data_IF_456762775174
#
_entry.id   IF_456762775174
#
_cell.length_a   1.000
_cell.length_b   1.000
_cell.length_c   1.000
_cell.angle_alpha   90.00
_cell.angle_beta   90.00
_cell.angle_gamma   90.00
#
_symmetry.space_group_name_H-M   'P 1'
#
loop_
_entity.id
_entity.type
_entity.pdbx_description
1 polymer ?
#
# COMPACT_ATOMS: atom_id res chain seq x y z
N UNK A 1 -45.25 -24.22 4.63
CA UNK A 1 -45.62 -24.84 5.64
C UNK A 1 -45.78 -26.63 4.59
N UNK A 2 -45.22 -27.86 4.00
CA UNK A 2 -45.48 -28.63 3.60
C UNK A 2 -43.95 -29.08 3.85
N UNK A 3 -43.94 -30.06 5.08
CA UNK A 3 -42.87 -31.59 5.25
C UNK A 3 -42.44 -32.22 4.21
N UNK A 4 -41.49 -32.85 4.39
CA UNK A 4 -41.43 -34.52 3.89
C UNK A 4 -39.86 -34.77 3.90
N UNK A 5 -39.85 -35.28 5.35
CA UNK A 5 -39.15 -36.25 5.94
C UNK A 5 -38.38 -37.40 4.49
N UNK A 6 -37.39 -37.84 4.99
CA UNK A 6 -36.71 -39.04 4.97
C UNK A 6 -35.51 -39.16 5.26
N UNK A 7 -35.23 -40.27 6.27
CA UNK A 7 -34.61 -40.95 6.85
C UNK A 7 -33.38 -41.85 6.30
N UNK A 8 -31.79 -42.00 7.20
CA UNK A 8 -31.53 -43.10 7.19
C UNK A 8 -30.53 -43.56 5.64
N UNK A 9 -29.06 -43.48 5.77
CA UNK A 9 -28.27 -44.76 6.79
C UNK A 9 -26.75 -44.64 6.82
N UNK A 10 -25.72 -44.68 7.32
CA UNK A 10 -24.37 -44.92 7.76
C UNK A 10 -24.30 -46.16 7.48
N UNK A 11 -22.96 -46.87 6.64
CA UNK A 11 -22.80 -47.91 7.39
C UNK A 11 -21.32 -47.97 7.91
N UNK A 12 -21.00 -48.86 8.88
CA UNK A 12 -20.24 -48.53 9.94
C UNK A 12 -18.89 -49.70 10.04
N UNK A 13 -17.58 -49.47 10.17
CA UNK A 13 -16.57 -50.74 10.66
C UNK A 13 -16.10 -51.48 9.57
N UNK A 14 -14.02 -51.54 9.86
CA UNK A 14 -13.76 -51.96 10.80
C UNK A 14 -12.40 -51.37 10.36
N UNK A 15 -11.49 -51.33 11.46
CA UNK A 15 -9.83 -51.59 11.88
C UNK A 15 -9.08 -52.08 10.84
N UNK A 16 -8.02 -51.83 10.36
CA UNK A 16 -6.83 -51.72 11.12
C UNK A 16 -5.47 -51.59 10.64
N UNK A 17 -4.63 -50.84 10.94
CA UNK A 17 -3.14 -51.08 10.42
C UNK A 17 -1.95 -49.83 10.70
N UNK A 18 -1.35 -49.87 11.85
CA UNK A 18 -0.29 -49.16 12.46
C UNK A 18 1.20 -48.30 11.48
N UNK A 19 1.62 -47.26 10.95
CA UNK A 19 2.94 -46.92 11.92
C UNK A 19 3.27 -45.49 10.93
N UNK A 20 3.88 -44.89 12.25
CA UNK A 20 4.75 -43.79 12.21
C UNK A 20 6.02 -43.28 11.13
N UNK A 21 5.66 -41.79 10.35
CA UNK A 21 7.02 -41.55 10.03
C UNK A 21 7.21 -39.84 9.74
N UNK A 22 7.91 -39.16 10.27
CA UNK A 22 8.42 -37.57 10.00
C UNK A 22 8.45 -37.79 8.34
N UNK A 23 7.86 -36.47 8.04
CA UNK A 23 8.61 -35.63 7.04
C UNK A 23 8.16 -34.19 6.66
N UNK A 24 8.61 -33.19 6.60
CA UNK A 24 8.15 -32.14 5.71
C UNK A 24 8.32 -32.41 4.82
N UNK A 25 7.37 -32.26 4.03
CA UNK A 25 7.48 -31.95 2.18
C UNK A 25 6.38 -30.69 1.66
N UNK A 26 7.05 -29.57 1.03
CA UNK A 26 6.08 -28.84 0.43
C UNK A 26 5.36 -29.36 -0.72
N UNK A 27 4.10 -29.54 -0.67
CA UNK A 27 2.91 -29.66 -1.45
C UNK A 27 2.42 -28.93 -2.55
N UNK A 28 3.99 -28.82 -3.21
CA UNK A 28 3.32 -27.97 -5.00
C UNK A 28 2.30 -29.50 -4.96
N UNK A 29 1.08 -28.98 -5.10
CA UNK A 29 0.11 -29.78 -6.16
C UNK A 29 -0.06 -29.51 -7.57
N UNK A 30 1.06 -29.96 -8.44
CA UNK A 30 0.40 -30.28 -10.04
C UNK A 30 -0.45 -31.35 -9.83
N UNK A 31 -1.96 -31.12 -10.54
CA UNK A 31 -2.38 -32.21 -11.05
C UNK A 31 -3.34 -31.75 -11.87
N UNK A 32 -2.94 -31.63 -13.60
CA UNK A 32 -3.62 -31.60 -14.23
C UNK A 32 -5.11 -31.42 -14.57
N UNK A 33 -5.10 -30.02 -14.74
CA UNK A 33 -6.73 -29.50 -15.26
C UNK A 33 -6.43 -28.26 -16.09
N UNK A 34 -5.45 -27.96 -17.45
CA UNK A 34 -4.96 -26.95 -18.07
C UNK A 34 -5.99 -25.06 -18.05
N UNK A 35 -7.53 -25.30 -18.09
CA UNK A 35 -8.24 -24.25 -17.80
C UNK A 35 -9.04 -23.74 -17.23
N UNK A 36 -8.99 -24.66 -15.92
CA UNK A 36 -9.71 -24.53 -14.87
C UNK A 36 -9.10 -23.60 -13.50
N UNK A 37 -7.61 -24.13 -14.05
CA UNK A 37 -6.89 -23.81 -12.53
C UNK A 37 -6.81 -22.67 -12.49
N UNK A 38 -6.87 -21.88 -13.79
CA UNK A 38 -5.70 -20.48 -14.04
C UNK A 38 -6.00 -19.10 -13.63
N UNK A 39 -7.62 -19.21 -13.65
CA UNK A 39 -8.65 -18.47 -13.52
C UNK A 39 -8.52 -17.96 -11.81
N UNK A 40 -8.19 -18.61 -11.12
CA UNK A 40 -8.37 -18.90 -9.74
C UNK A 40 -7.03 -17.96 -8.81
N UNK A 41 -6.17 -18.33 -9.98
CA UNK A 41 -4.72 -17.85 -9.16
C UNK A 41 -4.94 -16.20 -8.29
N UNK A 42 -4.45 -16.53 -7.09
CA UNK A 42 -4.72 -15.17 -6.57
C UNK A 42 -3.23 -15.32 -5.41
N UNK A 43 -2.70 -14.27 -5.30
CA UNK A 43 -1.71 -14.48 -4.27
C UNK A 43 -1.16 -13.81 -3.46
N UNK A 44 -0.56 -14.54 -2.07
CA UNK A 44 -0.57 -14.24 -0.76
C UNK A 44 -0.58 -12.55 -0.78
N UNK A 45 0.62 -11.89 -1.64
CA UNK A 45 0.54 -10.34 -1.56
C UNK A 45 -0.57 -9.48 -2.30
N UNK A 46 -1.21 -10.26 -3.29
CA UNK A 46 -2.31 -10.07 -3.84
C UNK A 46 -3.09 -10.15 -2.97
N UNK A 47 -3.59 -10.75 -1.92
CA UNK A 47 -4.60 -10.73 -0.87
C UNK A 47 -4.39 -9.85 0.11
N UNK A 48 -2.84 -9.51 0.67
CA UNK A 48 -2.63 -8.02 1.33
C UNK A 48 -2.80 -7.07 0.88
N UNK A 49 -2.50 -6.90 -0.24
CA UNK A 49 -2.96 -6.11 -1.35
C UNK A 49 -4.58 -5.33 -1.61
N UNK A 50 -5.13 -6.66 -1.52
CA UNK A 50 -6.65 -6.04 -1.44
C UNK A 50 -7.37 -5.67 -0.02
N UNK A 51 -6.20 -6.43 0.77
CA UNK A 51 -6.77 -5.73 2.45
C UNK A 51 -6.31 -3.95 2.34
N UNK A 52 -5.58 -3.88 1.74
CA UNK A 52 -5.49 -2.06 1.65
C UNK A 52 -6.31 -1.63 0.85
N UNK A 53 -6.62 -2.15 -0.37
CA UNK A 53 -6.82 -1.85 -1.56
C UNK A 53 -8.03 -2.51 -2.18
N UNK A 54 -9.43 -2.86 -1.37
CA UNK A 54 -10.32 -3.44 -2.19
C UNK A 54 -10.53 -3.37 -3.39
N UNK A 55 -10.63 -4.50 -4.34
CA UNK A 55 -11.48 -4.12 -5.52
C UNK A 55 -12.52 -5.62 -5.58
N UNK A 56 -13.52 -5.34 -5.51
CA UNK A 56 -14.26 -6.82 -5.06
C UNK A 56 -14.13 -7.89 -6.62
N UNK A 57 -13.87 -7.04 -7.93
CA UNK A 57 -14.27 -8.12 -8.88
C UNK A 57 -12.85 -8.12 -9.88
N UNK A 58 -11.12 -8.00 -9.42
CA UNK A 58 -10.32 -7.91 -9.41
C UNK A 58 -9.95 -8.48 -10.79
N UNK A 59 -10.55 -10.05 -10.67
CA UNK A 59 -9.82 -11.29 -11.01
C UNK A 59 -10.89 -11.00 -12.54
N UNK A 60 -12.36 -10.49 -12.30
CA UNK A 60 -13.02 -9.86 -13.72
C UNK A 60 -12.52 -8.98 -14.62
N UNK A 61 -11.64 -7.81 -13.73
CA UNK A 61 -11.22 -6.80 -14.27
C UNK A 61 -9.77 -6.85 -14.91
N UNK A 62 -9.16 -8.05 -14.60
CA UNK A 62 -8.03 -8.10 -15.07
C UNK A 62 -7.44 -9.30 -15.86
N UNK A 63 -8.99 -10.16 -16.26
CA UNK A 63 -9.24 -11.22 -17.28
C UNK A 63 -9.87 -10.14 -18.76
N UNK A 64 -10.86 -9.39 -17.99
CA UNK A 64 -11.50 -8.94 -19.17
C UNK A 64 -11.55 -7.26 -18.69
N UNK A 65 -10.30 -6.42 -18.81
CA UNK A 65 -10.49 -5.34 -18.92
C UNK A 65 -10.86 -4.23 -20.36
N UNK A 66 -11.08 -4.68 -20.82
CA UNK A 66 -11.66 -3.57 -22.39
C UNK A 66 -13.04 -3.90 -21.68
N UNK A 67 -13.95 -5.04 -21.52
CA UNK A 67 -15.37 -4.89 -20.81
C UNK A 67 -14.88 -4.25 -19.39
N UNK A 68 -14.23 -3.62 -18.86
CA UNK A 68 -14.37 -3.54 -16.89
C UNK A 68 -14.12 -1.77 -17.49
N UNK A 69 -13.83 -1.41 -18.56
CA UNK A 69 -13.34 0.10 -18.39
C UNK A 69 -14.92 0.45 -19.08
N UNK A 70 -15.55 -0.52 -20.13
CA UNK A 70 -16.99 0.63 -20.29
C UNK A 70 -17.88 0.39 -19.26
N UNK A 71 -17.43 -1.04 -18.50
CA UNK A 71 -18.99 -1.56 -17.26
C UNK A 71 -18.15 0.13 -16.00
N UNK A 72 -17.22 -0.03 -15.60
CA UNK A 72 -17.17 1.04 -14.72
C UNK A 72 -16.80 2.77 -15.19
N UNK A 73 -16.90 2.92 -16.33
CA UNK A 73 -16.89 4.54 -16.72
C UNK A 73 -17.47 5.58 -16.19
N UNK A 74 -18.53 5.50 -16.16
CA UNK A 74 -19.68 6.20 -15.31
C UNK A 74 -18.98 6.48 -14.11
N UNK A 75 -18.94 5.59 -13.03
CA UNK A 75 -18.64 5.64 -11.60
C UNK A 75 -16.96 6.29 -12.04
N UNK A 76 -15.97 6.29 -12.65
CA UNK A 76 -14.70 6.73 -13.05
C UNK A 76 -15.24 8.23 -13.17
N UNK A 77 -16.21 8.57 -13.68
CA UNK A 77 -16.44 9.82 -13.94
C UNK A 77 -17.04 10.87 -12.85
N UNK A 78 -18.04 10.06 -11.94
CA UNK A 78 -18.10 10.41 -10.93
C UNK A 78 -17.41 10.58 -9.54
N UNK A 79 -16.02 9.09 -9.91
CA UNK A 79 -14.85 9.63 -9.10
C UNK A 79 -13.83 10.90 -9.54
N UNK A 80 -13.83 11.21 -10.87
CA UNK A 80 -13.19 12.27 -11.19
C UNK A 80 -13.56 13.54 -10.43
N UNK A 81 -15.00 14.29 -11.01
CA UNK A 81 -15.65 14.97 -10.34
C UNK A 81 -15.92 14.87 -8.26
N UNK A 82 -16.12 14.35 -7.89
CA UNK A 82 -15.73 14.18 -6.62
C UNK A 82 -14.42 14.01 -6.03
N UNK A 83 -13.24 13.73 -6.70
CA UNK A 83 -12.29 14.04 -6.31
C UNK A 83 -11.38 15.62 -6.78
N UNK A 84 -12.49 16.28 -7.75
CA UNK A 84 -12.22 17.11 -8.41
C UNK A 84 -12.68 18.21 -7.03
N UNK A 85 -13.29 18.19 -6.45
CA UNK A 85 -14.14 18.80 -5.35
C UNK A 85 -13.37 18.63 -4.12
N UNK A 86 -12.90 17.71 -3.69
CA UNK A 86 -11.87 17.51 -2.97
C UNK A 86 -10.88 18.32 -2.71
N UNK A 87 -10.34 18.38 -3.57
CA UNK A 87 -8.96 18.73 -4.54
C UNK A 87 -8.92 20.20 -4.33
N UNK A 88 -10.15 21.15 -4.90
CA UNK A 88 -10.47 22.64 -4.72
C UNK A 88 -10.76 22.45 -3.22
N UNK A 89 -11.16 22.50 -2.84
CA UNK A 89 -11.61 22.36 -1.48
C UNK A 89 -10.14 21.97 -0.10
N UNK A 90 -9.52 21.43 -0.91
CA UNK A 90 -7.57 21.33 -0.22
C UNK A 90 -6.68 22.22 -0.82
N UNK A 91 -6.92 22.50 -1.87
CA UNK A 91 -6.05 23.44 -2.80
C UNK A 91 -6.43 25.21 -2.59
N UNK A 92 -7.68 25.17 -2.19
CA UNK A 92 -7.67 26.95 -1.22
C UNK A 92 -7.44 27.27 -0.37
N UNK A 93 -6.60 26.96 0.44
CA UNK A 93 -5.73 26.93 1.05
C UNK A 93 -4.41 26.90 1.16
N UNK A 94 -3.54 26.18 -0.02
CA UNK A 94 -2.10 25.92 -0.06
C UNK A 94 -1.46 26.83 -0.99
N UNK A 95 0.06 27.07 -0.83
CA UNK A 95 0.88 27.21 -1.16
C UNK A 95 1.55 25.96 -1.90
N UNK A 96 1.45 25.99 -2.89
CA UNK A 96 1.39 24.97 -4.45
C UNK A 96 3.10 24.91 -4.64
N UNK A 97 3.81 25.60 -3.84
CA UNK A 97 5.53 26.02 -4.36
C UNK A 97 5.86 24.75 -3.86
N UNK A 98 5.92 24.42 -2.30
CA UNK A 98 6.59 23.55 -1.26
C UNK A 98 6.04 21.65 -1.34
N UNK A 99 4.32 21.73 -1.74
CA UNK A 99 3.80 20.71 -1.51
C UNK A 99 2.93 20.70 -2.98
N UNK A 100 2.64 19.61 -3.80
CA UNK A 100 1.88 19.20 -4.75
C UNK A 100 1.29 18.16 -3.80
N UNK A 101 -0.38 18.08 -4.07
CA UNK A 101 -1.15 17.62 -4.07
C UNK A 101 -1.99 16.82 -5.00
N UNK A 102 -2.30 15.44 -4.80
CA UNK A 102 -2.75 14.88 -5.68
C UNK A 102 -3.59 13.87 -5.28
N UNK A 103 -4.80 13.27 -6.07
CA UNK A 103 -5.52 12.81 -5.71
C UNK A 103 -5.80 11.41 -7.07
N UNK A 104 -5.27 9.83 -6.52
CA UNK A 104 -5.71 9.03 -7.50
C UNK A 104 -6.59 8.27 -6.90
N UNK A 105 -6.55 6.80 -6.93
CA UNK A 105 -7.15 5.57 -7.14
C UNK A 105 -6.85 4.97 -5.77
N UNK A 106 -5.75 5.83 -5.15
CA UNK A 106 -4.98 5.49 -3.74
C UNK A 106 -5.52 6.57 -2.77
N UNK A 107 -5.94 7.51 -2.88
CA UNK A 107 -7.03 8.57 -2.07
C UNK A 107 -5.60 9.57 -2.59
N UNK A 108 -6.03 10.96 -1.50
CA UNK A 108 -5.31 11.72 -1.66
C UNK A 108 -3.69 11.66 -0.96
N UNK A 109 -3.05 12.16 -1.67
CA UNK A 109 -1.12 12.11 -1.53
C UNK A 109 -0.51 13.43 -1.63
N UNK A 110 0.37 13.66 -0.97
CA UNK A 110 1.23 14.71 -1.15
C UNK A 110 2.27 14.94 -1.43
N UNK A 111 3.09 15.23 -1.94
CA UNK A 111 4.83 14.93 -2.67
C UNK A 111 5.14 16.68 -2.48
N UNK A 112 6.78 15.83 -1.97
CA UNK A 112 7.79 17.65 -2.23
C UNK A 112 7.94 17.84 -3.34
N UNK A 113 7.67 19.18 -3.56
CA UNK A 113 8.65 20.00 -4.88
C UNK A 113 10.25 20.31 -4.61
N UNK A 114 10.66 20.37 -3.28
CA UNK A 114 11.58 20.56 -2.58
C UNK A 114 12.57 19.20 -2.06
N UNK A 115 13.93 19.45 -2.57
CA UNK A 115 14.61 18.52 -1.42
C UNK A 115 13.89 18.28 0.20
N UNK A 116 14.04 17.53 0.36
CA UNK A 116 13.78 16.93 1.69
C UNK A 116 15.25 17.00 3.01
N UNK A 117 15.02 17.80 3.98
CA UNK A 117 15.95 18.03 5.32
C UNK A 117 15.50 17.81 6.43
N UNK A 118 16.58 17.44 6.76
CA UNK A 118 16.37 17.23 8.68
C UNK A 118 16.97 18.34 9.12
N UNK A 119 16.53 19.53 8.96
CA UNK A 119 16.75 20.55 9.73
C UNK A 119 15.38 21.37 10.38
N UNK A 120 15.70 21.75 11.84
CA UNK A 120 14.92 22.48 12.73
C UNK A 120 14.06 23.92 11.07
N UNK A 121 14.59 24.63 10.54
CA UNK A 121 14.42 25.46 10.13
C UNK A 121 13.81 25.02 8.40
N UNK A 122 13.74 23.83 7.97
CA UNK A 122 12.98 23.05 6.83
C UNK A 122 12.09 22.75 7.45
N UNK A 123 11.81 21.90 8.70
CA UNK A 123 11.20 20.86 9.03
C UNK A 123 9.85 22.19 9.72
N UNK A 124 10.18 22.70 10.15
CA UNK A 124 9.39 23.79 10.65
C UNK A 124 8.18 25.23 9.23
N UNK A 125 9.27 24.83 8.23
CA UNK A 125 8.39 25.66 7.03
C UNK A 125 7.71 24.52 6.57
N UNK A 126 8.46 22.93 6.60
CA UNK A 126 7.19 21.94 5.93
C UNK A 126 6.09 22.53 6.87
N UNK A 127 5.98 21.91 8.09
CA UNK A 127 4.88 21.60 9.42
C UNK A 127 3.40 22.94 8.96
N UNK A 128 4.47 24.60 8.46
CA UNK A 128 3.31 25.32 8.32
C UNK A 128 2.34 24.81 7.31
N UNK A 129 2.91 24.66 6.25
CA UNK A 129 2.45 24.15 4.62
C UNK A 129 1.27 22.21 4.79
N UNK A 130 2.13 21.75 5.32
CA UNK A 130 1.91 19.76 5.25
C UNK A 130 0.49 19.69 6.43
N UNK A 131 0.79 20.07 7.58
CA UNK A 131 -0.34 20.33 9.07
C UNK A 131 -1.64 19.83 8.22
N UNK A 132 -2.20 21.23 7.98
CA UNK A 132 -3.85 21.48 7.77
C UNK A 132 -4.09 19.98 6.68
N UNK A 133 -3.13 20.45 6.00
CA UNK A 133 -3.29 19.12 4.82
C UNK A 133 -3.55 17.55 4.96
N UNK A 134 -2.77 17.84 6.01
CA UNK A 134 -2.08 15.77 6.80
C UNK A 134 -3.35 16.13 8.04
N UNK A 135 -4.11 16.75 8.79
CA UNK A 135 -4.90 16.90 9.94
C UNK A 135 -6.67 16.72 9.08
N UNK A 136 -6.75 17.47 7.85
CA UNK A 136 -7.84 17.10 7.10
C UNK A 136 -7.85 15.83 6.49
N UNK A 137 -7.22 15.42 5.88
CA UNK A 137 -7.07 14.42 4.95
C UNK A 137 -7.51 12.98 6.33
N UNK A 138 -7.00 13.18 7.67
CA UNK A 138 -6.91 12.20 8.63
C UNK A 138 -8.55 12.58 9.28
N UNK A 139 -8.98 13.48 9.13
CA UNK A 139 -10.78 13.77 9.24
C UNK A 139 -11.60 13.29 8.55
N UNK A 140 -11.15 13.92 7.28
CA UNK A 140 -12.48 12.91 5.91
C UNK A 140 -11.78 11.27 5.70
N UNK A 141 -11.25 10.79 6.26
CA UNK A 141 -10.20 9.54 5.78
C UNK A 141 -11.57 8.75 4.73
N UNK A 142 -12.26 8.48 5.58
CA UNK A 142 -13.46 7.40 5.17
C UNK A 142 -14.33 8.26 3.99
N UNK A 143 -15.35 9.71 4.06
CA UNK A 143 -15.19 9.91 2.86
C UNK A 143 -14.30 9.85 1.19
N UNK A 144 -13.04 10.49 2.08
CA UNK A 144 -11.75 9.89 0.95
C UNK A 144 -11.56 8.86 0.37
N UNK A 145 -12.08 7.92 1.09
CA UNK A 145 -11.96 6.56 0.89
C UNK A 145 -13.05 6.12 -0.44
N UNK A 146 -14.69 6.38 0.60
CA UNK A 146 -15.49 5.95 -0.28
C UNK A 146 -15.30 6.99 -1.62
N UNK A 147 -14.54 8.11 -2.04
CA UNK A 147 -14.74 8.96 -3.45
C UNK A 147 -13.51 7.45 -4.19
N UNK A 148 -12.34 7.61 -3.50
CA UNK A 148 -11.27 6.79 -4.32
C UNK A 148 -11.79 5.15 -4.78
N UNK A 149 -12.30 4.67 -3.90
CA UNK A 149 -12.95 2.84 -4.48
C UNK A 149 -13.88 3.30 -5.67
N UNK A 150 -14.11 4.08 -6.23
CA UNK A 150 -14.87 4.38 -6.88
C UNK A 150 -14.70 4.84 -8.53
N UNK A 151 -13.05 4.81 -8.74
CA UNK A 151 -12.29 4.84 -9.45
C UNK A 151 -11.51 3.73 -10.02
N UNK A 152 -11.55 2.72 -8.48
CA UNK A 152 -10.34 1.60 -8.64
C UNK A 152 -10.47 0.57 -9.85
N UNK A 153 -11.74 0.24 -9.98
CA UNK A 153 -12.10 -0.81 -11.11
C UNK A 153 -11.84 -0.52 -12.28
N UNK A 154 -12.03 0.92 -12.60
CA UNK A 154 -11.91 1.55 -14.13
C UNK A 154 -10.10 1.98 -14.27
N UNK A 155 -9.64 1.80 -13.56
CA UNK A 155 -7.95 2.16 -13.12
C UNK A 155 -7.26 1.18 -13.66
N UNK A 156 -7.86 0.47 -12.63
CA UNK A 156 -7.11 -0.98 -12.63
C UNK A 156 -6.84 -1.67 -13.98
N UNK A 157 -8.41 -2.03 -14.80
CA UNK A 157 -8.76 -1.92 -16.27
C UNK A 157 -8.03 -1.68 -17.48
N UNK A 158 -8.07 -0.46 -17.13
CA UNK A 158 -6.94 0.62 -18.15
C UNK A 158 -5.68 0.57 -17.84
N UNK A 159 -5.20 0.78 -16.39
CA UNK A 159 -3.54 0.34 -16.84
C UNK A 159 -3.42 -1.11 -17.33
N UNK A 160 -4.48 -2.22 -16.37
CA UNK A 160 -4.38 -3.66 -17.51
C UNK A 160 -3.90 -3.29 -18.81
N UNK A 161 -5.08 -2.81 -19.48
CA UNK A 161 -4.75 -2.78 -21.21
C UNK A 161 -2.85 -2.14 -21.45
N UNK A 162 -2.75 -1.42 -20.95
CA UNK A 162 -1.53 -0.39 -21.09
C UNK A 162 -0.49 -1.45 -20.89
N UNK A 163 -0.53 -1.96 -19.73
CA UNK A 163 0.56 -3.15 -19.91
C UNK A 163 0.67 -4.34 -20.63
N UNK A 164 -0.27 -4.72 -21.39
CA UNK A 164 -0.81 -5.92 -21.86
C UNK A 164 -0.07 -5.16 -23.67
N UNK A 165 -0.22 -3.65 -23.67
CA UNK A 165 0.60 -3.39 -24.79
C UNK A 165 1.47 -2.74 -24.82
N UNK A 166 2.48 -2.85 -23.90
CA UNK A 166 3.79 -2.68 -23.44
C UNK A 166 4.48 -3.86 -23.52
N UNK A 167 3.72 -4.68 -23.03
CA UNK A 167 4.70 -6.29 -22.33
C UNK A 167 4.22 -6.89 -23.95
N UNK A 168 2.90 -7.15 -24.13
CA UNK A 168 2.80 -7.91 -25.74
C UNK A 168 1.88 -9.19 -24.48
N UNK A 169 1.50 -9.19 -23.52
CA UNK A 169 1.49 -10.00 -22.54
C UNK A 169 0.23 -9.86 -21.79
N UNK A 170 -0.70 -10.94 -21.79
CA UNK A 170 -2.05 -10.54 -20.60
C UNK A 170 -2.07 -11.54 -19.43
N UNK A 171 -3.25 -11.45 -18.51
CA UNK A 171 -3.03 -12.11 -17.38
C UNK A 171 -2.53 -13.56 -17.22
N UNK A 172 -3.18 -14.08 -18.25
CA UNK A 172 -2.88 -16.00 -17.96
C UNK A 172 -1.68 -16.05 -18.22
N UNK A 173 -1.16 -15.24 -19.84
CA UNK A 173 0.52 -15.66 -19.97
C UNK A 173 1.03 -14.90 -19.04
N UNK A 174 0.96 -14.29 -18.22
CA UNK A 174 2.10 -13.71 -17.31
C UNK A 174 1.74 -14.85 -15.70
N UNK A 175 0.88 -15.73 -15.54
CA UNK A 175 0.74 -16.29 -14.67
C UNK A 175 1.52 -17.61 -15.25
N UNK A 176 1.23 -17.85 -16.68
CA UNK A 176 1.52 -18.93 -17.46
C UNK A 176 3.49 -18.93 -17.29
N UNK A 177 3.84 -17.87 -17.83
CA UNK A 177 5.42 -17.35 -17.40
C UNK A 177 6.02 -16.99 -16.16
N UNK A 178 5.16 -17.33 -14.91
CA UNK A 178 5.67 -17.18 -14.00
C UNK A 178 5.97 -16.25 -13.46
N UNK A 179 5.07 -14.81 -14.30
CA UNK A 179 5.69 -13.18 -14.26
C UNK A 179 4.92 -12.74 -13.36
N UNK A 180 3.95 -12.91 -13.05
CA UNK A 180 1.77 -12.73 -12.64
C UNK A 180 2.50 -11.58 -11.26
N UNK A 181 3.46 -11.51 -10.75
CA UNK A 181 3.93 -9.97 -9.36
C UNK A 181 4.44 -9.05 -10.01
N UNK A 182 5.23 -9.56 -10.89
CA UNK A 182 5.91 -8.18 -11.60
C UNK A 182 4.99 -8.10 -12.38
N UNK A 183 3.98 -8.60 -13.28
CA UNK A 183 2.81 -7.69 -13.88
C UNK A 183 1.95 -7.47 -12.90
N UNK A 184 1.32 -7.98 -11.90
CA UNK A 184 0.64 -7.03 -11.34
C UNK A 184 1.36 -5.58 -10.32
N UNK A 185 2.79 -5.99 -10.37
CA UNK A 185 2.95 -4.48 -9.72
C UNK A 185 3.07 -3.26 -10.67
N UNK A 186 3.45 -3.63 -12.18
CA UNK A 186 3.33 -2.49 -12.87
C UNK A 186 2.09 -2.30 -13.22
N UNK A 187 0.40 -3.17 -13.25
CA UNK A 187 -0.56 -2.86 -12.99
C UNK A 187 -0.73 -1.27 -12.15
N UNK A 188 -0.50 -2.28 -10.94
CA UNK A 188 -0.78 -0.85 -9.69
C UNK A 188 -0.63 0.23 -9.41
N UNK A 189 1.00 0.06 -10.01
CA UNK A 189 2.28 1.37 -9.99
C UNK A 189 1.44 2.12 -10.75
N UNK A 190 0.62 1.80 -12.20
CA UNK A 190 0.17 3.00 -13.31
C UNK A 190 -1.35 3.52 -12.87
N UNK A 191 -2.17 2.30 -12.34
CA UNK A 191 -3.77 2.96 -11.55
C UNK A 191 -3.24 3.50 -10.66
N UNK A 192 -2.21 3.13 -9.75
CA UNK A 192 -2.45 4.47 -8.33
C UNK A 192 -1.71 6.08 -8.89
N UNK A 193 -1.36 6.08 -10.20
CA UNK A 193 -0.44 7.45 -10.21
C UNK A 193 -1.07 8.01 -11.59
N UNK A 194 -1.66 7.52 -12.74
CA UNK A 194 -2.15 7.84 -14.22
C UNK A 194 -3.30 8.47 -13.84
N UNK A 195 -4.30 8.06 -13.21
CA UNK A 195 -5.60 7.89 -13.01
C UNK A 195 -5.85 8.64 -11.54
N UNK A 196 -7.08 9.80 -12.35
CA UNK A 196 -7.53 10.99 -10.71
C UNK A 196 -7.07 12.44 -11.10
N UNK A 197 -7.05 13.06 -10.73
CA UNK A 197 -6.63 14.69 -10.01
C UNK A 197 -5.27 14.95 -9.94
N UNK A 198 -4.48 15.22 -10.90
CA UNK A 198 -3.16 15.83 -11.30
C UNK A 198 -2.09 14.51 -11.07
N UNK A 199 -2.56 13.68 -11.93
CA UNK A 199 -1.92 12.58 -12.12
C UNK A 199 -0.56 12.76 -12.57
N UNK A 200 0.41 11.52 -12.63
CA UNK A 200 2.08 12.23 -12.73
C UNK A 200 1.86 11.83 -14.05
N UNK A 201 2.91 12.51 -14.57
CA UNK A 201 3.88 11.81 -15.08
C UNK A 201 4.20 10.22 -15.79
N UNK A 202 3.93 9.83 -17.17
CA UNK A 202 4.67 8.65 -17.05
C UNK A 202 6.67 8.27 -16.82
N UNK A 203 6.95 8.90 -17.21
CA UNK A 203 8.45 9.45 -16.79
C UNK A 203 8.70 9.63 -15.21
N UNK A 204 7.91 9.82 -14.37
CA UNK A 204 8.28 10.31 -12.97
C UNK A 204 7.64 9.30 -11.99
N UNK A 205 6.58 8.07 -12.84
CA UNK A 205 6.05 6.57 -11.92
C UNK A 205 7.64 5.98 -11.13
N UNK A 206 8.01 6.33 -11.55
CA UNK A 206 9.85 5.57 -11.05
C UNK A 206 10.33 6.39 -9.61
N UNK A 207 9.97 7.63 -9.90
CA UNK A 207 10.36 8.42 -8.65
C UNK A 207 9.59 8.77 -7.71
N UNK A 208 8.40 9.61 -8.28
CA UNK A 208 7.71 9.72 -7.50
C UNK A 208 6.37 9.06 -6.98
N UNK A 209 5.87 8.29 -7.95
CA UNK A 209 4.73 7.39 -8.23
C UNK A 209 5.31 6.44 -6.67
N UNK A 210 3.82 6.23 -6.10
CA UNK A 210 3.45 5.34 -5.25
C UNK A 210 3.45 3.71 -5.95
N UNK A 211 4.26 2.72 -4.94
CA UNK A 211 4.31 1.38 -5.35
C UNK A 211 3.73 0.85 -4.28
N UNK A 212 2.16 0.47 -4.48
CA UNK A 212 1.36 -0.23 -3.43
C UNK A 212 2.19 -1.52 -3.51
N UNK A 213 2.21 -1.99 -4.25
CA UNK A 213 3.37 -3.73 -3.96
C UNK A 213 4.12 -3.87 -2.94
N UNK A 214 4.93 -2.71 -3.31
CA UNK A 214 6.38 -2.60 -2.35
C UNK A 214 5.86 -2.27 -1.03
N UNK A 215 4.37 -1.78 -0.44
CA UNK A 215 4.38 -1.48 0.96
C UNK A 215 3.36 -2.83 1.41
N UNK A 216 3.34 -3.85 0.73
CA UNK A 216 2.60 -5.24 1.16
C UNK A 216 3.34 -6.34 0.72
N UNK A 217 4.39 -5.81 -0.26
CA UNK A 217 5.22 -7.37 -0.55
C UNK A 217 6.07 -8.49 0.50
N UNK A 218 6.67 -7.86 1.38
CA UNK A 218 7.68 -8.06 1.73
C UNK A 218 7.77 -8.72 3.00
N UNK A 219 6.56 -8.38 3.76
CA UNK A 219 6.12 -9.05 5.28
C UNK A 219 4.34 -8.92 5.42
N UNK A 220 4.16 -10.04 6.19
CA UNK A 220 2.67 -9.97 6.72
C UNK A 220 3.24 -8.83 7.84
N UNK A 221 4.07 -8.44 8.42
CA UNK A 221 4.43 -7.44 10.08
C UNK A 221 5.32 -6.16 9.33
N UNK A 222 5.45 -5.30 9.41
CA UNK A 222 6.22 -4.23 8.92
C UNK A 222 7.11 -4.07 10.09
N UNK A 223 8.38 -4.50 10.19
CA UNK A 223 9.27 -3.87 10.74
C UNK A 223 9.66 -2.28 10.57
N UNK A 224 9.12 -1.50 11.36
CA UNK A 224 9.39 0.10 11.56
C UNK A 224 11.02 0.38 11.10
N UNK A 225 11.46 -0.06 12.05
CA UNK A 225 13.08 0.16 12.23
C UNK A 225 14.01 -0.33 10.94
N UNK A 226 13.13 -1.20 10.08
CA UNK A 226 14.26 -2.16 9.23
C UNK A 226 13.36 -2.41 8.20
N UNK A 227 13.37 -1.85 7.11
CA UNK A 227 11.79 -1.76 6.57
C UNK A 227 12.35 -1.17 4.75
N UNK A 228 11.67 -0.99 4.00
CA UNK A 228 11.55 -0.36 2.73
C UNK A 228 10.73 1.06 3.04
N UNK A 229 11.65 2.35 2.11
CA UNK A 229 10.95 3.40 2.45
C UNK A 229 9.37 3.57 2.13
N UNK A 230 8.59 3.10 1.24
CA UNK A 230 7.31 2.98 1.11
C UNK A 230 6.88 2.26 2.33
N UNK A 231 6.79 0.78 2.93
CA UNK A 231 6.97 0.40 4.26
C UNK A 231 6.65 1.28 4.90
N UNK A 232 7.93 2.42 5.17
CA UNK A 232 7.98 3.13 6.69
C UNK A 232 6.69 4.27 6.33
N UNK A 233 6.78 4.71 4.80
CA UNK A 233 5.63 5.34 4.56
C UNK A 233 4.25 5.12 4.76
N UNK A 234 3.84 4.02 4.98
CA UNK A 234 2.55 3.02 5.29
C UNK A 234 2.47 3.36 6.82
N UNK A 235 3.51 2.77 7.02
CA UNK A 235 3.49 2.72 8.74
C UNK A 235 3.31 4.43 9.34
N UNK A 236 3.98 5.19 9.01
CA UNK A 236 3.91 6.57 9.34
C UNK A 236 2.22 6.96 9.06
N UNK A 237 1.85 6.63 8.37
CA UNK A 237 0.35 6.80 7.99
C UNK A 237 -0.62 6.71 8.95
N UNK A 238 -0.30 4.95 8.99
CA UNK A 238 -1.61 4.30 9.73
C UNK A 238 -0.88 4.30 11.22
N UNK A 239 -0.24 4.62 12.21
CA UNK A 239 -0.23 5.25 13.35
C UNK A 239 -0.24 6.66 13.22
N UNK A 240 -0.33 8.08 11.96
CA UNK A 240 -1.05 9.24 12.10
C UNK A 240 -2.59 9.16 12.71
N UNK A 241 -2.98 8.20 11.49
CA UNK A 241 -4.26 7.65 11.55
C UNK A 241 -5.02 7.30 12.85
N UNK A 242 -4.46 6.58 13.24
CA UNK A 242 -4.94 6.04 14.78
C UNK A 242 -4.07 6.53 15.97
N UNK A 243 -4.05 7.76 15.51
CA UNK A 243 -4.01 8.89 16.88
C UNK A 243 -2.34 7.91 17.78
N UNK A 244 -1.83 7.35 17.11
CA UNK A 244 -0.91 6.95 18.10
C UNK A 244 0.71 7.50 17.68
N UNK A 245 0.74 8.46 16.85
CA UNK A 245 1.93 9.64 16.71
C UNK A 245 1.83 10.71 16.15
N UNK A 246 2.41 11.77 17.01
CA UNK A 246 1.91 13.42 16.65
C UNK A 246 2.31 13.77 15.11
N UNK A 247 1.42 14.79 14.81
CA UNK A 247 2.01 15.29 13.10
C UNK A 247 3.57 15.54 13.16
N UNK A 248 3.99 15.87 13.50
CA UNK A 248 5.72 15.94 13.56
C UNK A 248 6.21 14.66 13.14
N UNK A 249 5.86 13.89 14.13
CA UNK A 249 6.81 12.58 13.39
C UNK A 249 6.08 12.08 12.58
N UNK A 250 5.24 12.07 12.01
CA UNK A 250 4.70 11.69 10.85
C UNK A 250 5.04 12.33 9.78
N UNK A 251 5.14 13.54 9.51
CA UNK A 251 6.23 14.08 8.81
C UNK A 251 7.32 13.82 8.61
N UNK A 252 8.22 13.52 9.85
CA UNK A 252 9.45 13.18 9.77
C UNK A 252 9.73 11.76 8.61
N UNK A 253 8.83 10.99 9.32
CA UNK A 253 8.46 9.62 9.02
C UNK A 253 8.20 9.27 7.34
N UNK A 254 7.43 10.28 6.96
CA UNK A 254 6.80 10.09 5.70
C UNK A 254 7.76 10.35 4.60
N UNK A 255 8.43 11.56 5.33
CA UNK A 255 9.48 11.95 4.03
C UNK A 255 10.84 11.82 3.89
N UNK A 256 11.17 11.02 5.32
CA UNK A 256 12.33 10.45 5.45
C UNK A 256 13.59 9.62 4.54
N UNK A 257 12.40 9.12 3.41
CA UNK A 257 12.90 7.95 2.23
C UNK A 257 13.32 9.06 1.66
N UNK A 258 12.72 10.25 1.12
CA UNK A 258 13.14 11.65 0.23
C UNK A 258 14.70 11.38 0.40
N UNK A 259 15.48 11.20 1.30
CA UNK A 259 16.93 11.71 2.01
C UNK A 259 17.54 11.02 0.93
N UNK A 260 17.43 9.68 0.57
CA UNK A 260 18.12 8.42 -0.22
C UNK A 260 17.62 8.73 -1.54
N UNK A 261 18.64 7.96 -2.53
CA UNK A 261 18.64 7.86 -3.49
C UNK A 261 17.26 6.80 -4.12
N UNK A 262 16.61 6.78 -5.28
CA UNK A 262 15.55 6.18 -5.58
C UNK A 262 16.33 4.70 -5.83
N UNK A 263 17.58 4.39 -5.92
CA UNK A 263 17.76 2.52 -5.59
C UNK A 263 17.51 2.62 -3.48
N UNK A 264 17.97 3.22 -3.28
CA UNK A 264 17.91 3.10 -2.08
C UNK A 264 16.83 3.14 -1.04
N UNK A 265 15.56 4.01 -1.27
CA UNK A 265 14.56 3.89 -0.98
C UNK A 265 13.98 2.50 -1.10
N UNK A 266 14.44 1.97 -2.54
CA UNK A 266 13.21 0.73 -2.63
C UNK A 266 14.03 -0.52 -1.91
N UNK A 267 14.88 -0.26 -1.38
CA UNK A 267 16.05 -1.56 -0.42
C UNK A 267 15.62 -1.24 0.70
N UNK A 268 15.70 -2.50 1.62
CA UNK A 268 15.55 -2.26 2.57
C UNK A 268 16.23 -1.41 3.61
N UNK A 269 16.15 -0.79 4.41
CA UNK A 269 16.65 0.01 5.02
C UNK A 269 16.78 0.14 6.58
N UNK A 270 18.26 0.50 7.03
CA UNK A 270 17.99 0.62 8.93
C UNK A 270 17.60 2.51 8.84
N UNK A 271 16.83 2.29 9.48
CA UNK A 271 15.85 3.70 9.67
C UNK A 271 16.19 4.03 10.81
N UNK A 272 16.34 3.30 11.49
CA UNK A 272 16.65 3.89 13.49
C UNK A 272 18.25 4.08 13.09
N UNK A 273 19.37 3.51 12.27
CA UNK A 273 20.51 4.02 12.07
C UNK A 273 20.91 5.38 11.55
N UNK A 274 19.80 4.99 10.68
CA UNK A 274 20.01 6.65 9.52
C UNK A 274 19.29 7.78 10.56
N UNK A 275 18.37 7.73 11.56
CA UNK A 275 18.03 8.79 12.03
C UNK A 275 18.73 8.73 13.69
N UNK A 276 19.52 7.88 14.33
CA UNK A 276 20.55 7.74 14.79
C UNK A 276 21.93 8.97 14.60
N UNK A 277 22.54 8.71 13.17
CA UNK A 277 23.09 9.67 12.92
C UNK A 277 22.84 11.17 12.63
N UNK A 278 21.36 11.20 11.79
CA UNK A 278 20.63 12.65 11.60
C UNK A 278 20.71 13.57 13.37
N UNK A 279 20.16 12.73 14.31
CA UNK A 279 19.82 13.22 15.19
C UNK A 279 21.37 13.42 16.52
N UNK A 280 22.30 12.76 16.18
CA UNK A 280 24.10 13.57 16.44
C UNK A 280 24.34 14.67 15.41
N UNK A 281 24.07 14.73 14.61
CA UNK A 281 24.08 15.93 13.74
C UNK A 281 23.60 17.26 14.06
N UNK A 282 22.17 16.87 14.26
CA UNK A 282 21.30 17.94 14.74
C UNK A 282 22.07 18.53 15.82
N UNK A 283 22.16 17.75 16.98
CA UNK A 283 22.82 18.51 18.36
C UNK A 283 24.41 19.00 18.26
N UNK A 284 24.81 18.50 16.88
CA UNK A 284 26.06 19.69 16.33
C UNK A 284 25.85 20.84 15.61
N UNK A 285 25.09 21.34 15.31
CA UNK A 285 23.91 22.77 14.48
C UNK A 285 23.73 23.15 15.45
N UNK A 286 23.56 22.54 16.94
CA UNK A 286 22.79 23.27 17.86
C UNK A 286 21.75 22.90 18.03
N UNK A 287 20.92 22.70 17.03
CA UNK A 287 19.59 22.28 17.21
C UNK A 287 19.06 21.18 18.77
N UNK A 288 17.95 21.25 19.15
CA UNK A 288 17.16 20.72 19.61
C UNK A 288 17.04 19.05 19.72
N UNK A 289 16.94 18.72 18.10
CA UNK A 289 16.71 17.05 17.98
C UNK A 289 15.35 16.41 18.73
N UNK A 290 14.82 16.88 19.34
CA UNK A 290 13.22 16.59 20.17
C UNK A 290 12.52 15.65 19.34
N UNK A 291 11.86 16.23 17.82
CA UNK A 291 11.08 15.43 16.92
C UNK A 291 12.14 14.21 16.63
N UNK A 292 13.38 13.94 16.34
CA UNK A 292 14.34 13.46 15.45
C UNK A 292 14.50 12.08 16.83
N UNK A 293 14.90 12.39 17.92
CA UNK A 293 14.20 11.74 19.07
C UNK A 293 13.24 10.91 19.02
N UNK A 294 11.97 11.59 19.34
CA UNK A 294 10.25 10.95 18.91
C UNK A 294 10.58 9.99 17.69
N UNK A 295 10.68 10.47 16.58
CA UNK A 295 10.60 9.69 15.31
C UNK A 295 11.25 8.25 15.87
N UNK A 296 12.91 8.37 16.01
CA UNK A 296 13.49 7.01 16.55
C UNK A 296 12.97 6.00 17.59
N UNK A 297 11.81 7.00 18.37
CA UNK A 297 11.28 5.57 19.27
C UNK A 297 10.30 5.55 18.61
N UNK A 298 9.72 5.59 17.98
CA UNK A 298 8.25 5.98 17.17
C UNK A 298 8.61 4.01 16.47
N UNK A 299 9.79 3.95 15.88
CA UNK A 299 9.89 2.71 15.12
C UNK A 299 10.99 2.35 16.04
N UNK A 300 11.67 2.58 17.24
CA UNK A 300 12.40 0.98 18.08
C UNK A 300 11.28 0.61 18.98
N UNK A 301 10.17 1.89 19.43
CA UNK A 301 9.09 0.94 20.73
C UNK A 301 8.43 -0.16 19.82
N UNK A 302 8.45 0.08 18.80
CA UNK A 302 7.59 -1.05 18.32
C UNK A 302 8.57 -2.53 18.33
N UNK A 303 9.41 -2.44 18.59
CA UNK A 303 10.18 -4.14 18.64
C UNK A 303 9.40 -4.69 19.44
N UNK A 304 9.39 -3.75 20.91
CA UNK A 304 8.74 -4.13 21.90
C UNK A 304 7.92 -4.52 22.46
N UNK A 305 6.90 -4.18 21.54
CA UNK A 305 4.87 -4.09 22.09
C UNK A 305 4.91 -5.63 21.79
N UNK A 306 5.76 -6.22 20.83
CA UNK A 306 5.00 -7.97 20.86
C UNK A 306 5.86 -8.88 21.61
N UNK A 307 6.39 -8.33 22.43
CA UNK A 307 7.73 -8.78 23.33
C UNK A 307 6.60 -9.09 24.44
N UNK A 308 5.67 -8.59 24.93
CA UNK A 308 5.27 -8.46 25.99
C UNK A 308 3.75 -8.60 25.95
N UNK A 309 3.11 -9.23 25.27
CA UNK A 309 2.05 -10.11 25.39
C UNK A 309 1.74 -11.70 25.60
N UNK A 310 2.62 -12.10 26.24
CA UNK A 310 2.91 -13.57 26.80
C UNK A 310 3.51 -13.57 28.35
N UNK A 311 2.91 -12.86 29.13
CA UNK A 311 3.24 -13.46 30.33
C UNK A 311 1.89 -12.51 31.15
N UNK A 312 0.66 -12.81 31.48
CA UNK A 312 -0.33 -13.08 32.57
C UNK A 312 -1.72 -14.14 31.84
N UNK A 313 -1.65 -14.48 33.13
CA UNK A 313 -2.53 -16.07 32.77
C UNK A 313 -2.21 -17.05 33.49
N UNK A 314 -2.11 -17.19 34.75
CA UNK A 314 -2.10 -18.24 35.37
C UNK A 314 -2.82 -17.67 37.00
#
# INVERSE_FOLDING_TARGET
MLMLNHCYQMPSLTDDGIEKGLSSNSKTVCLLNPHSKINDVVTEAELRLLAEWSVPDLVQVLNFPEESIDLYADDYVIFHERAGRVIEALLGCIKTDLIAVRFGVGGVVTDLNVPFELNEAFLTNLWRHERPISHWIRKESDDLMEVAILGRSYALAAASLDVQHMSGMDRLEAIENQCYDAYLRQIYLRAFNLYGIFPLAHEELGIRGIDPWMQVAAARDIVPARCTGRQLELFARRQFRDFKIPFEVYSILKHLPQRLSIPARMAVTDWAALLQNELSASWLRGETGQWLEKALDSITDSENSDAQGYMLGA
#
